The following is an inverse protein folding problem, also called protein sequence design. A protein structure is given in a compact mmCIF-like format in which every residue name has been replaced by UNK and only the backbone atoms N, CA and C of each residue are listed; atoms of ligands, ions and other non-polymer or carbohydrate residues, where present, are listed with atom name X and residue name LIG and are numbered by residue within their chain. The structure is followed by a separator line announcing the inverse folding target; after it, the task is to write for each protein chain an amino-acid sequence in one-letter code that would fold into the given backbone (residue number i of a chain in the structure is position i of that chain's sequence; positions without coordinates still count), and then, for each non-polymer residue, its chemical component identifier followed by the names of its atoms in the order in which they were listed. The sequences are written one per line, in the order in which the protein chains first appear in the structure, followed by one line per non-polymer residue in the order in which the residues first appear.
data_IF_372131729353
#
_entry.id   IF_372131729353
#
_cell.length_a   1.000
_cell.length_b   1.000
_cell.length_c   1.000
_cell.angle_alpha   90.00
_cell.angle_beta   90.00
_cell.angle_gamma   90.00
#
_symmetry.space_group_name_H-M   'P 1'
#
loop_
_entity.id
_entity.type
_entity.pdbx_description
1 polymer ?
#
# COMPACT_ATOMS: atom_id res chain seq x y z
N UNK A 1 -6.45 -30.13 -1.76
CA UNK A 1 -5.30 -29.36 -0.40
C UNK A 1 -6.04 -27.96 -0.54
N UNK A 2 -5.23 -27.03 0.25
CA UNK A 2 -5.42 -26.02 0.68
C UNK A 2 -3.95 -25.33 0.46
N UNK A 3 -3.62 -24.05 -0.68
CA UNK A 3 -2.30 -23.60 -0.44
C UNK A 3 -2.16 -22.00 -0.46
N UNK A 4 -1.42 -21.63 0.11
CA UNK A 4 -1.54 -20.17 1.29
C UNK A 4 -0.49 -19.46 0.28
N UNK A 5 -0.87 -17.99 -0.96
CA UNK A 5 0.07 -17.39 -1.13
C UNK A 5 0.61 -15.98 -0.93
N UNK A 6 1.66 -15.25 -0.44
CA UNK A 6 1.57 -13.89 -0.40
C UNK A 6 3.01 -13.63 0.17
N UNK A 7 2.90 -12.39 0.39
CA UNK A 7 4.38 -11.76 0.78
C UNK A 7 4.76 -12.05 2.25
N UNK A 8 5.72 -12.47 3.21
CA UNK A 8 6.17 -13.04 4.36
C UNK A 8 7.13 -11.62 5.04
N UNK A 9 6.08 -11.06 5.39
CA UNK A 9 6.62 -9.69 5.92
C UNK A 9 5.64 -9.30 6.91
N UNK A 10 6.39 -8.43 7.85
CA UNK A 10 5.78 -7.41 9.03
C UNK A 10 5.39 -6.00 8.66
N UNK A 11 5.92 -5.82 7.01
CA UNK A 11 5.93 -4.59 6.87
C UNK A 11 4.71 -3.74 6.74
N UNK A 12 3.50 -4.59 6.08
CA UNK A 12 2.36 -3.91 6.33
C UNK A 12 2.11 -2.86 4.78
N UNK A 13 2.60 -3.71 4.05
CA UNK A 13 2.64 -2.25 2.69
C UNK A 13 1.48 -3.60 1.60
N UNK A 14 1.64 -5.12 1.62
CA UNK A 14 1.35 -5.82 0.69
C UNK A 14 0.21 -6.46 1.23
N UNK A 15 0.71 -7.40 2.13
CA UNK A 15 0.17 -8.22 3.53
C UNK A 15 0.82 -7.85 4.90
N UNK A 16 0.33 -9.36 5.62
CA UNK A 16 1.05 -8.97 7.36
C UNK A 16 1.27 -10.36 7.33
N UNK A 17 2.47 -10.89 8.46
CA UNK A 17 2.68 -12.53 9.05
C UNK A 17 1.40 -12.94 9.19
N UNK A 18 0.98 -11.67 10.43
CA UNK A 18 -0.12 -12.59 11.31
C UNK A 18 -1.32 -12.84 10.42
N UNK A 19 -2.03 -12.34 9.03
CA UNK A 19 -2.86 -12.75 8.45
C UNK A 19 -2.46 -14.20 8.07
N UNK A 20 -1.45 -14.72 7.55
CA UNK A 20 -0.77 -16.14 6.85
C UNK A 20 -1.34 -16.87 8.66
N UNK A 21 -0.56 -16.60 9.34
CA UNK A 21 -1.28 -17.30 11.12
C UNK A 21 -2.68 -17.36 11.15
N UNK A 22 -3.17 -16.37 11.46
CA UNK A 22 -4.78 -16.53 11.08
C UNK A 22 -5.26 -17.88 10.36
N UNK A 23 -4.91 -17.32 9.29
CA UNK A 23 -5.39 -18.49 7.77
C UNK A 23 -5.15 -19.84 8.44
N UNK A 24 -3.86 -19.95 8.87
CA UNK A 24 -3.26 -21.39 9.44
C UNK A 24 -3.62 -21.85 10.63
N UNK A 25 -4.24 -20.87 11.51
CA UNK A 25 -5.53 -20.97 12.24
C UNK A 25 -6.71 -21.75 11.89
N UNK A 26 -7.33 -20.98 10.88
CA UNK A 26 -8.66 -21.34 10.29
C UNK A 26 -8.50 -22.39 9.59
N UNK A 27 -7.45 -22.97 8.98
CA UNK A 27 -7.49 -24.18 8.46
C UNK A 27 -7.09 -25.57 9.60
N UNK A 28 -6.86 -25.24 10.52
CA UNK A 28 -6.04 -26.47 11.92
C UNK A 28 -8.25 -26.11 12.25
N UNK A 29 -8.56 -25.09 12.54
CA UNK A 29 -10.05 -25.51 13.26
C UNK A 29 -10.70 -26.17 12.49
N UNK A 30 -11.09 -25.98 11.19
CA UNK A 30 -11.78 -26.93 10.22
C UNK A 30 -11.20 -28.51 9.95
N UNK A 31 -10.04 -28.73 10.37
CA UNK A 31 -9.56 -30.17 10.48
C UNK A 31 -8.74 -30.17 9.16
N UNK A 32 -7.90 -29.09 8.57
CA UNK A 32 -7.97 -29.39 7.03
C UNK A 32 -6.04 -29.62 7.23
N UNK A 33 -5.42 -31.02 6.90
CA UNK A 33 -4.13 -31.65 6.95
C UNK A 33 -3.38 -31.19 5.95
N UNK A 34 -4.04 -31.25 4.76
CA UNK A 34 -2.74 -30.96 3.69
C UNK A 34 -3.09 -29.14 3.59
N UNK A 35 -1.69 -28.64 4.01
CA UNK A 35 -2.22 -27.04 4.22
C UNK A 35 -0.41 -26.61 3.37
N UNK A 36 -0.79 -26.31 2.55
CA UNK A 36 0.95 -26.09 2.00
C UNK A 36 1.08 -24.26 1.66
N UNK A 37 2.17 -23.86 2.17
CA UNK A 37 2.50 -22.13 1.87
C UNK A 37 3.88 -22.12 0.82
N UNK A 38 3.32 -21.24 -0.34
CA UNK A 38 4.24 -20.60 -1.14
C UNK A 38 4.66 -19.29 -0.91
N UNK A 39 6.03 -19.06 -0.15
CA UNK A 39 6.08 -17.81 0.38
C UNK A 39 6.82 -16.94 -0.60
N UNK A 40 6.39 -15.65 -0.53
CA UNK A 40 6.79 -14.98 -1.58
C UNK A 40 7.88 -13.86 -0.35
N UNK A 41 9.61 -13.58 -0.56
CA UNK A 41 9.80 -12.62 0.55
C UNK A 41 9.69 -11.23 -0.11
N UNK A 42 10.35 -10.39 0.66
CA UNK A 42 9.90 -8.96 0.95
C UNK A 42 11.24 -8.48 0.52
N UNK A 43 12.55 -7.69 1.56
CA UNK A 43 13.60 -7.28 1.28
C UNK A 43 13.41 -5.74 0.61
N UNK A 44 12.68 -5.38 0.81
CA UNK A 44 11.90 -4.00 -0.14
C UNK A 44 10.91 -3.29 0.83
N UNK A 45 10.23 -3.69 1.56
CA UNK A 45 9.48 -3.01 2.49
C UNK A 45 10.06 -3.20 4.06
N UNK A 46 11.07 -3.96 4.06
CA UNK A 46 11.57 -4.70 4.98
C UNK A 46 12.99 -4.71 5.03
N UNK A 47 13.61 -4.96 5.85
CA UNK A 47 15.34 -5.23 5.31
C UNK A 47 15.80 -6.23 4.63
N UNK A 48 16.68 -6.17 3.53
CA UNK A 48 16.81 -6.83 3.17
C UNK A 48 17.21 -8.28 2.82
N UNK A 49 17.58 -8.84 4.25
CA UNK A 49 17.94 -9.97 4.38
C UNK A 49 16.93 -10.06 5.70
N UNK A 50 16.10 -9.37 6.19
CA UNK A 50 15.35 -9.96 7.08
C UNK A 50 14.12 -11.52 7.01
N UNK A 51 13.81 -11.90 5.71
CA UNK A 51 12.94 -12.83 5.03
C UNK A 51 13.42 -14.21 5.95
N UNK A 52 14.78 -14.80 6.64
CA UNK A 52 15.14 -15.81 6.75
C UNK A 52 14.29 -15.89 8.30
N UNK A 53 14.68 -14.41 9.28
CA UNK A 53 13.56 -14.56 10.16
C UNK A 53 12.31 -14.40 10.13
N UNK A 54 11.61 -14.08 9.15
CA UNK A 54 10.51 -14.58 9.34
C UNK A 54 9.80 -16.10 8.80
N UNK A 55 11.05 -16.48 8.18
CA UNK A 55 10.48 -17.71 7.58
C UNK A 55 10.66 -18.82 9.26
N UNK A 56 11.72 -18.29 10.20
CA UNK A 56 11.78 -19.05 11.26
C UNK A 56 10.84 -19.00 12.28
N UNK A 57 10.11 -17.69 12.31
CA UNK A 57 8.88 -17.52 12.88
C UNK A 57 7.86 -18.15 12.38
N UNK A 58 7.87 -18.02 11.23
CA UNK A 58 6.49 -18.93 10.38
C UNK A 58 6.44 -20.30 10.79
N UNK A 59 7.63 -21.21 10.68
CA UNK A 59 7.83 -22.68 10.87
C UNK A 59 7.61 -22.74 12.78
N UNK A 60 8.21 -21.71 13.74
CA UNK A 60 7.21 -21.69 14.76
C UNK A 60 6.18 -21.85 15.25
N UNK A 61 5.45 -21.26 14.05
CA UNK A 61 4.03 -20.70 14.29
C UNK A 61 3.16 -21.77 13.64
N UNK A 62 3.93 -22.90 12.39
CA UNK A 62 3.01 -23.82 12.02
C UNK A 62 3.34 -25.25 12.62
N UNK A 63 4.73 -25.19 13.56
CA UNK A 63 4.36 -26.22 14.74
C UNK A 63 4.07 -25.91 15.88
N UNK A 64 3.44 -24.98 16.54
CA UNK A 64 2.55 -24.41 17.25
C UNK A 64 0.79 -24.49 17.29
N UNK A 65 0.67 -24.42 15.78
CA UNK A 65 -0.71 -24.60 15.16
C UNK A 65 -1.12 -25.64 14.99
N UNK A 66 0.06 -26.37 14.15
CA UNK A 66 -0.16 -28.34 14.23
C UNK A 66 -0.50 -28.52 12.94
N UNK A 67 -0.07 -27.26 12.08
CA UNK A 67 -0.88 -27.68 10.65
C UNK A 67 0.12 -26.41 9.83
N UNK A 68 0.41 -27.05 8.55
CA UNK A 68 1.22 -26.01 7.45
C UNK A 68 2.55 -26.70 6.85
N UNK A 69 2.80 -26.76 5.62
CA UNK A 69 3.99 -26.99 4.82
C UNK A 69 4.85 -26.13 4.31
N UNK A 70 5.82 -25.63 4.53
CA UNK A 70 6.20 -24.94 3.13
C UNK A 70 6.91 -25.61 2.26
N UNK A 71 6.28 -25.23 0.52
CA UNK A 71 6.29 -25.70 -0.26
C UNK A 71 7.27 -25.10 -1.53
N UNK A 72 7.34 -24.13 -1.40
CA UNK A 72 8.45 -22.86 -2.55
C UNK A 72 8.62 -21.70 -1.30
N UNK A 73 9.87 -21.00 -1.96
CA UNK A 73 9.98 -19.71 -1.46
C UNK A 73 10.22 -19.01 -3.26
N UNK A 74 9.97 -17.63 -2.95
CA UNK A 74 10.24 -17.02 -4.64
C UNK A 74 10.79 -15.16 -3.72
N UNK A 75 11.57 -14.63 -4.24
CA UNK A 75 11.76 -13.43 -3.86
C UNK A 75 10.22 -12.61 -4.63
N UNK A 76 9.95 -11.54 -3.93
CA UNK A 76 8.53 -10.74 -4.97
C UNK A 76 9.26 -10.15 -6.20
N UNK A 77 10.25 -9.97 -6.55
CA UNK A 77 10.77 -9.91 -8.35
C UNK A 77 9.83 -10.78 -8.96
N UNK A 78 9.89 -12.26 -8.84
CA UNK A 78 9.35 -12.89 -9.58
C UNK A 78 8.07 -13.27 -9.37
N UNK A 79 7.57 -13.51 -7.64
CA UNK A 79 6.54 -13.93 -7.63
C UNK A 79 5.15 -12.70 -7.63
N UNK A 80 5.71 -11.39 -7.23
CA UNK A 80 4.55 -10.26 -7.69
C UNK A 80 5.34 -8.80 -8.44
N UNK A 81 5.87 -9.68 -9.52
CA UNK A 81 5.75 -8.37 -10.68
C UNK A 81 4.50 -8.02 -10.84
N UNK A 82 4.67 -6.26 -11.22
CA UNK A 82 3.48 -5.48 -12.04
C UNK A 82 3.62 -4.60 -13.12
N UNK A 83 4.98 -5.12 -13.96
CA UNK A 83 5.41 -4.39 -15.03
C UNK A 83 5.24 -5.44 -16.40
N UNK A 84 4.58 -6.26 -16.04
CA UNK A 84 3.95 -7.21 -17.39
C UNK A 84 5.51 -8.11 -17.96
N UNK A 85 6.30 -8.10 -16.76
CA UNK A 85 7.78 -8.93 -17.20
C UNK A 85 7.20 -10.27 -16.75
N UNK A 86 6.36 -11.11 -17.43
CA UNK A 86 6.07 -12.37 -17.85
C UNK A 86 6.69 -13.65 -17.56
N UNK A 87 8.55 -13.49 -17.89
CA UNK A 87 9.41 -14.32 -17.42
C UNK A 87 9.79 -14.48 -16.34
N UNK A 88 9.58 -13.25 -15.49
CA UNK A 88 9.70 -13.29 -13.59
C UNK A 88 8.75 -14.16 -13.61
N UNK A 89 7.39 -13.99 -13.55
CA UNK A 89 6.31 -14.50 -13.26
C UNK A 89 6.14 -16.25 -13.68
N UNK A 90 6.78 -16.24 -14.99
CA UNK A 90 6.87 -17.68 -15.21
C UNK A 90 7.56 -18.47 -14.25
N UNK A 91 9.12 -17.87 -13.97
CA UNK A 91 9.54 -18.59 -12.90
C UNK A 91 8.60 -19.19 -11.37
N UNK A 92 7.91 -18.05 -10.76
CA UNK A 92 7.35 -18.24 -9.89
C UNK A 92 6.22 -19.22 -9.90
N UNK A 93 5.13 -18.99 -11.16
CA UNK A 93 4.11 -19.86 -11.52
C UNK A 93 4.74 -21.48 -11.46
N UNK A 94 5.99 -21.56 -12.32
CA UNK A 94 6.76 -23.30 -12.29
C UNK A 94 6.78 -23.66 -11.27
N UNK A 95 7.52 -22.60 -9.87
CA UNK A 95 7.71 -23.37 -8.66
C UNK A 95 6.33 -23.77 -7.96
N UNK A 96 5.55 -23.05 -8.40
CA UNK A 96 4.31 -23.32 -7.31
C UNK A 96 2.88 -24.54 -8.22
N UNK A 97 3.47 -24.46 -9.54
CA UNK A 97 2.22 -25.26 -10.29
C UNK A 97 2.83 -26.81 -10.58
N UNK A 98 4.33 -26.58 -11.08
CA UNK A 98 4.85 -27.36 -11.98
C UNK A 98 5.95 -28.02 -11.39
N UNK A 99 6.18 -27.74 -9.91
CA UNK A 99 7.38 -28.09 -8.84
C UNK A 99 8.50 -27.76 -9.79
N UNK A 100 8.84 -26.95 -10.73
CA UNK A 100 10.33 -27.35 -11.50
C UNK A 100 10.68 -25.48 -10.81
N UNK A 101 12.03 -25.37 -10.68
CA UNK A 101 13.34 -24.25 -10.52
C UNK A 101 14.31 -24.79 -9.71
N UNK A 102 14.81 -24.04 -8.79
CA UNK A 102 16.25 -24.70 -7.82
C UNK A 102 14.75 -25.28 -7.20
N UNK A 103 15.72 -26.29 -6.28
CA UNK A 103 14.96 -27.11 -5.09
C UNK A 103 16.34 -27.19 -4.02
N UNK A 104 15.81 -27.39 -2.45
CA UNK A 104 15.66 -27.09 -0.96
C UNK A 104 15.69 -28.05 -0.22
N UNK A 105 16.06 -28.72 0.37
CA UNK A 105 15.38 -29.57 1.55
C UNK A 105 14.41 -29.11 2.59
N UNK A 106 14.82 -27.95 2.52
CA UNK A 106 14.34 -26.86 3.67
C UNK A 106 14.06 -25.22 3.31
N UNK A 107 12.85 -24.26 3.48
CA UNK A 107 12.99 -22.93 3.48
C UNK A 107 14.18 -22.65 4.07
N UNK A 108 14.64 -22.60 5.33
CA UNK A 108 15.96 -22.08 5.45
C UNK A 108 16.96 -22.42 4.61
N UNK A 109 17.20 -23.80 4.19
CA UNK A 109 19.01 -24.44 3.15
C UNK A 109 18.13 -23.06 2.37
N UNK A 110 17.20 -23.05 1.62
CA UNK A 110 17.02 -22.12 0.06
C UNK A 110 17.81 -20.76 0.94
N UNK A 111 17.19 -19.84 1.47
CA UNK A 111 17.21 -18.72 2.11
C UNK A 111 18.29 -18.55 2.40
N UNK A 112 19.51 -19.88 3.15
CA UNK A 112 20.97 -19.48 3.24
C UNK A 112 21.65 -19.85 2.01
N UNK A 113 21.39 -20.49 0.98
CA UNK A 113 22.08 -20.43 -0.15
C UNK A 113 22.01 -19.56 -0.82
N UNK A 114 20.72 -18.71 -1.08
CA UNK A 114 21.14 -17.41 -1.79
C UNK A 114 21.76 -16.50 -1.14
N UNK A 115 21.81 -16.10 0.37
CA UNK A 115 22.10 -15.31 0.74
C UNK A 115 24.04 -15.39 1.25
N UNK A 116 24.42 -17.15 1.06
CA UNK A 116 25.72 -17.02 0.49
C UNK A 116 26.52 -16.83 -1.09
N UNK A 117 25.32 -16.40 -2.05
CA UNK A 117 25.50 -15.84 -3.39
C UNK A 117 25.28 -14.57 -3.35
N UNK A 118 25.04 -13.78 -2.07
CA UNK A 118 24.63 -11.97 -2.07
C UNK A 118 23.45 -11.36 -2.54
N UNK A 119 22.59 -12.85 -2.60
CA UNK A 119 21.31 -12.76 -3.63
C UNK A 119 20.30 -12.35 -1.88
N UNK A 120 19.69 -11.26 -2.26
CA UNK A 120 18.77 -10.64 -0.96
C UNK A 120 17.23 -11.45 -1.35
N UNK A 121 16.75 -10.71 -0.39
CA UNK A 121 15.57 -11.69 -0.39
C UNK A 121 14.07 -11.01 -1.46
N UNK A 122 14.50 -9.64 -1.51
CA UNK A 122 13.95 -9.46 -3.07
C UNK A 122 13.69 -10.56 -3.86
N UNK A 123 15.17 -10.98 -4.14
CA UNK A 123 15.88 -11.42 -5.54
C UNK A 123 15.69 -12.75 -5.77
N UNK A 124 15.55 -13.47 -4.19
CA UNK A 124 15.38 -15.18 -4.09
C UNK A 124 15.07 -15.95 -5.35
N UNK A 125 15.42 -16.56 -5.84
CA UNK A 125 15.32 -17.79 -7.33
C UNK A 125 13.79 -18.14 -6.93
N UNK A 126 13.05 -18.39 -7.59
CA UNK A 126 11.91 -19.46 -6.89
C UNK A 126 12.69 -20.70 -6.90
N UNK A 127 12.12 -21.37 -5.83
CA UNK A 127 13.03 -22.60 -5.01
C UNK A 127 11.72 -23.56 -4.18
N UNK A 128 11.45 -24.57 -5.37
CA UNK A 128 10.73 -25.74 -4.76
C UNK A 128 11.20 -26.37 -3.63
N UNK A 129 10.51 -26.69 -2.37
CA UNK A 129 10.82 -27.15 -1.41
C UNK A 129 10.81 -29.09 -1.84
N UNK A 130 11.53 -29.60 -1.30
CA UNK A 130 11.69 -30.84 -1.55
C UNK A 130 11.62 -31.94 -0.59
N UNK A 131 10.85 -32.97 -0.10
CA UNK A 131 10.81 -34.62 0.64
C UNK A 131 11.00 -35.05 -0.19
N UNK A 132 12.55 -36.32 -0.02
CA UNK A 132 12.96 -37.34 -0.51
C UNK A 132 12.98 -37.20 -2.06
N UNK A 133 13.51 -36.08 -2.56
CA UNK A 133 13.38 -35.65 -4.07
C UNK A 133 12.27 -35.15 -4.99
N UNK A 134 10.94 -35.57 -4.11
CA UNK A 134 10.08 -35.01 -4.67
C UNK A 134 9.24 -33.53 -3.92
N UNK A 135 8.73 -32.93 -4.95
CA UNK A 135 8.43 -31.46 -4.15
C UNK A 135 7.12 -31.77 -2.99
N UNK A 136 7.28 -30.73 -2.01
CA UNK A 136 6.62 -31.08 -0.69
C UNK A 136 4.82 -31.15 -1.27
N UNK A 137 4.85 -29.74 -2.28
CA UNK A 137 3.18 -29.81 -3.03
C UNK A 137 3.30 -29.04 -4.43
N UNK A 138 2.37 -29.73 -5.05
CA UNK A 138 2.26 -28.79 -5.88
C UNK A 138 0.67 -28.11 -6.24
N UNK A 139 0.47 -27.40 -6.66
CA UNK A 139 -1.11 -26.54 -7.14
C UNK A 139 -1.55 -27.77 -8.21
N UNK A 140 -3.00 -27.84 -7.66
CA UNK A 140 -3.78 -28.85 -8.52
C UNK A 140 -4.79 -28.75 -8.68
N UNK A 141 -5.69 -29.66 -9.65
CA UNK A 141 -7.05 -29.14 -10.02
C UNK A 141 -7.17 -29.70 -8.90
N UNK A 142 -8.97 -28.78 -8.96
CA UNK A 142 -9.52 -28.80 -7.51
C UNK A 142 -8.79 -28.33 -6.38
N UNK A 143 -7.33 -28.10 -6.03
CA UNK A 143 -7.35 -27.28 -4.94
C UNK A 143 -7.82 -25.98 -5.20
N UNK A 144 -7.59 -25.62 -3.31
CA UNK A 144 -8.12 -24.29 -2.93
C UNK A 144 -7.04 -23.52 -2.96
N UNK A 145 -6.56 -22.38 -3.19
CA UNK A 145 -5.83 -21.37 -2.94
C UNK A 145 -6.82 -20.28 -1.91
N UNK A 146 -5.84 -19.64 -0.79
CA UNK A 146 -5.73 -18.28 -0.50
C UNK A 146 -4.42 -17.24 -0.44
N UNK A 147 -4.95 -16.21 -1.50
CA UNK A 147 -3.80 -15.22 -1.37
C UNK A 147 -3.92 -14.70 -0.35
N UNK A 148 -3.32 -14.37 0.14
CA UNK A 148 -3.26 -13.47 1.96
C UNK A 148 -2.78 -12.05 1.30
N UNK A 149 -2.39 -11.13 0.54
CA UNK A 149 -2.00 -10.02 0.06
C UNK A 149 -3.37 -9.24 -0.03
N UNK A 150 -3.42 -7.75 0.85
CA UNK A 150 -4.15 -7.07 0.63
C UNK A 150 -4.41 -6.02 -0.18
N UNK A 151 -3.37 -5.82 -0.54
CA UNK A 151 -2.97 -4.66 -1.81
C UNK A 151 -2.74 -5.18 -2.84
N UNK A 152 -3.81 -4.56 -4.19
CA UNK A 152 -4.27 -5.81 -5.41
C UNK A 152 -2.81 -5.14 -6.32
N UNK A 153 -1.95 -4.02 -6.45
CA UNK A 153 -1.21 -3.86 -7.67
C UNK A 153 -0.35 -4.91 -8.48
N UNK A 154 0.42 -5.60 -7.61
CA UNK A 154 1.51 -6.87 -7.38
C UNK A 154 0.71 -8.22 -7.25
N UNK A 155 0.00 -8.29 -7.19
CA UNK A 155 -1.02 -9.67 -7.25
C UNK A 155 -1.82 -10.47 -8.41
N UNK A 156 -1.49 -8.97 -9.09
CA UNK A 156 -2.98 -9.24 -10.47
C UNK A 156 -2.27 -10.47 -11.20
N UNK A 157 -0.34 -10.29 -12.01
CA UNK A 157 -0.02 -11.05 -12.91
C UNK A 157 -0.14 -12.52 -12.33
N UNK A 158 0.60 -12.99 -11.53
CA UNK A 158 0.54 -14.65 -11.20
C UNK A 158 -1.00 -14.72 -10.54
N UNK A 159 -1.86 -14.53 -10.13
CA UNK A 159 -3.41 -14.78 -10.08
C UNK A 159 -3.83 -14.84 -11.74
N UNK A 160 -3.58 -14.11 -12.70
CA UNK A 160 -3.92 -13.76 -13.97
C UNK A 160 -3.64 -15.18 -14.31
N UNK A 161 -1.92 -15.66 -14.46
CA UNK A 161 -1.47 -16.59 -14.88
C UNK A 161 -2.15 -18.32 -14.54
N UNK A 162 -2.86 -18.25 -13.12
CA UNK A 162 -3.38 -19.24 -12.55
C UNK A 162 -5.51 -19.36 -12.77
N UNK A 163 -5.66 -18.52 -12.63
CA UNK A 163 -7.03 -18.42 -12.77
C UNK A 163 -7.80 -17.89 -14.21
N UNK A 164 -7.34 -17.11 -14.66
CA UNK A 164 -7.49 -16.83 -16.46
C UNK A 164 -7.04 -18.09 -17.86
N UNK A 165 -8.36 -18.67 -17.96
CA UNK A 165 -8.28 -19.70 -18.97
C UNK A 165 -8.21 -19.12 -19.83
N UNK A 166 -7.90 -18.05 -20.60
CA UNK A 166 -7.47 -17.33 -22.01
C UNK A 166 -6.19 -16.75 -21.89
N UNK A 167 -5.35 -17.09 -20.97
CA UNK A 167 -4.00 -16.56 -20.26
C UNK A 167 -3.41 -17.37 -21.59
N UNK A 168 -2.18 -16.09 -21.83
CA UNK A 168 -1.27 -16.63 -23.58
C UNK A 168 -0.40 -15.63 -23.32
N UNK A 169 0.10 -15.06 -21.81
CA UNK A 169 1.73 -14.21 -22.36
C UNK A 169 2.64 -15.30 -21.81
N UNK A 170 2.02 -16.78 -21.54
CA UNK A 170 3.62 -17.64 -21.67
C UNK A 170 2.90 -18.83 -21.11
N UNK A 171 3.58 -20.05 -22.28
CA UNK A 171 2.88 -21.62 -21.97
C UNK A 171 2.74 -22.06 -20.53
N UNK A 172 1.44 -22.48 -20.35
CA UNK A 172 0.92 -23.28 -19.57
C UNK A 172 1.45 -25.18 -19.87
N UNK A 173 2.28 -25.76 -19.66
CA UNK A 173 2.12 -27.25 -20.32
C UNK A 173 1.17 -27.90 -19.86
N UNK A 174 1.05 -27.86 -18.65
CA UNK A 174 -0.35 -28.99 -18.16
C UNK A 174 -1.65 -28.17 -18.35
N UNK A 175 -1.83 -27.24 -19.36
CA UNK A 175 -2.93 -26.28 -19.79
C UNK A 175 -3.81 -25.35 -18.46
N UNK A 176 -5.00 -24.80 -18.33
CA UNK A 176 -5.57 -24.20 -17.75
C UNK A 176 -6.31 -25.70 -16.80
N UNK A 177 -5.85 -25.29 -15.40
CA UNK A 177 -6.99 -26.04 -14.25
C UNK A 177 -7.85 -25.36 -13.65
N UNK A 178 -8.94 -25.86 -13.25
CA UNK A 178 -10.00 -25.41 -12.11
C UNK A 178 -9.26 -25.11 -10.52
N UNK A 179 -8.85 -24.40 -10.24
CA UNK A 179 -9.05 -24.26 -8.39
C UNK A 179 -10.00 -23.80 -7.61
N UNK A 180 -10.07 -23.44 -6.49
CA UNK A 180 -10.97 -22.89 -5.78
C UNK A 180 -10.26 -21.55 -4.95
N UNK A 181 -10.07 -20.37 -5.60
CA UNK A 181 -8.90 -19.36 -5.90
C UNK A 181 -9.54 -18.41 -5.06
N UNK A 182 -9.19 -17.75 -3.95
CA UNK A 182 -9.77 -16.69 -2.69
C UNK A 182 -8.67 -15.54 -2.63
N UNK A 183 -8.83 -14.59 -2.91
CA UNK A 183 -7.81 -13.53 -2.72
C UNK A 183 -8.57 -12.23 -1.51
N UNK A 184 -7.72 -11.90 -0.72
CA UNK A 184 -7.97 -11.19 0.09
C UNK A 184 -9.02 -9.89 -0.06
N UNK A 185 -8.44 -9.22 -0.76
CA UNK A 185 -9.13 -8.15 -1.46
C UNK A 185 -9.47 -8.32 -2.90
N UNK A 186 -10.10 -7.32 -3.59
CA UNK A 186 -10.57 -7.46 -4.81
C UNK A 186 -9.17 -7.10 -5.59
N UNK A 187 -8.81 -7.73 -6.09
CA UNK A 187 -7.28 -7.55 -7.23
C UNK A 187 -7.75 -7.03 -8.68
N UNK A 188 -8.25 -7.35 -9.09
CA UNK A 188 -9.11 -7.11 -10.30
C UNK A 188 -10.46 -7.54 -11.06
N UNK A 189 -11.29 -6.80 -11.44
CA UNK A 189 -12.65 -7.46 -11.38
C UNK A 189 -12.79 -8.34 -13.12
N UNK A 190 -11.83 -8.15 -13.61
CA UNK A 190 -11.52 -9.04 -14.78
C UNK A 190 -10.93 -10.08 -14.94
N UNK A 191 -10.29 -10.40 -13.65
CA UNK A 191 -9.90 -12.04 -13.25
C UNK A 191 -10.81 -12.76 -13.47
N UNK A 192 -11.29 -13.82 -14.14
CA UNK A 192 -12.44 -14.88 -13.74
C UNK A 192 -11.87 -15.99 -13.04
N UNK A 193 -12.78 -16.83 -12.26
CA UNK A 193 -12.55 -17.94 -11.74
C UNK A 193 -12.15 -17.82 -10.18
N UNK A 194 -12.35 -16.79 -9.50
CA UNK A 194 -11.88 -16.02 -8.57
C UNK A 194 -13.09 -16.29 -7.65
N UNK A 195 -12.67 -15.81 -6.05
CA UNK A 195 -13.55 -15.15 -4.85
C UNK A 195 -12.95 -14.44 -4.03
N UNK A 196 -13.00 -13.51 -3.50
CA UNK A 196 -12.86 -12.16 -2.73
C UNK A 196 -13.46 -12.31 -0.93
N UNK A 197 -12.88 -12.78 -0.16
CA UNK A 197 -12.64 -12.72 1.15
C UNK A 197 -13.08 -11.32 1.25
N UNK A 198 -12.32 -10.58 1.22
CA UNK A 198 -12.87 -9.13 2.11
C UNK A 198 -13.28 -8.57 0.61
N UNK A 199 -14.95 -7.84 0.54
CA UNK A 199 -14.87 -6.98 -0.45
C UNK A 199 -14.41 -5.78 0.10
N UNK A 200 -14.10 -4.50 -0.87
CA UNK A 200 -14.12 -3.33 -0.66
C UNK A 200 -15.42 -2.67 0.33
N UNK A 201 -15.24 -2.28 1.42
CA UNK A 201 -16.55 -1.83 2.17
C UNK A 201 -16.42 0.11 1.44
N UNK A 202 -17.85 -0.49 0.83
CA UNK A 202 -18.50 1.28 0.88
C UNK A 202 -18.80 1.94 1.91
N UNK A 203 -17.56 3.04 1.87
CA UNK A 203 -17.80 4.27 3.22
C UNK A 203 -18.90 5.02 2.35
N UNK A 204 -19.83 4.73 3.13
CA UNK A 204 -21.30 5.72 3.05
C UNK A 204 -21.22 6.87 3.69
N UNK A 205 -21.90 7.86 3.80
CA UNK A 205 -22.08 9.36 4.37
C UNK A 205 -21.03 9.92 4.58
N UNK A 206 -20.24 9.88 3.90
CA UNK A 206 -18.88 10.53 3.74
C UNK A 206 -19.33 12.28 4.22
N UNK A 207 -18.51 12.87 4.47
CA UNK A 207 -18.51 14.25 4.34
C UNK A 207 -18.77 14.97 3.11
N UNK A 208 -18.42 14.55 1.87
CA UNK A 208 -18.78 14.93 0.58
C UNK A 208 -20.19 15.00 0.37
N UNK A 209 -20.52 13.74 0.52
CA UNK A 209 -22.14 12.88 0.64
C UNK A 209 -23.00 13.53 1.43
N UNK A 210 -22.75 13.54 2.45
CA UNK A 210 -23.71 14.72 3.79
C UNK A 210 -24.13 16.44 2.83
N UNK A 211 -22.50 16.88 2.79
CA UNK A 211 -22.91 18.43 1.92
C UNK A 211 -23.64 18.44 0.87
N UNK A 212 -23.28 17.43 0.04
CA UNK A 212 -24.13 17.15 -1.17
C UNK A 212 -25.81 16.98 -0.72
N UNK A 213 -26.38 16.04 -0.17
CA UNK A 213 -27.32 16.16 0.43
C UNK A 213 -27.96 17.58 1.11
N UNK A 214 -27.38 17.80 1.68
CA UNK A 214 -27.74 19.23 2.17
C UNK A 214 -27.44 20.48 1.51
N UNK A 215 -27.65 20.41 0.30
CA UNK A 215 -27.94 21.43 -0.98
C UNK A 215 -26.15 22.30 -0.70
N UNK A 216 -24.70 22.36 -0.12
CA UNK A 216 -23.86 22.90 0.22
C UNK A 216 -22.98 22.53 -1.03
N UNK A 217 -22.24 23.88 -1.44
CA UNK A 217 -21.30 23.57 -2.46
C UNK A 217 -20.03 23.64 -1.81
N UNK A 218 -19.37 22.25 -2.21
CA UNK A 218 -17.91 22.05 -1.59
C UNK A 218 -16.48 22.72 -2.61
N UNK A 219 -15.60 23.13 -2.72
CA UNK A 219 -14.27 23.14 -3.19
C UNK A 219 -13.15 22.11 -2.65
N UNK A 220 -12.61 21.40 -3.42
CA UNK A 220 -11.33 20.26 -3.25
C UNK A 220 -9.79 21.00 -3.95
N UNK A 221 -9.35 21.15 -3.00
CA UNK A 221 -7.85 22.61 -3.69
C UNK A 221 -6.77 21.74 -3.49
N UNK A 222 -5.41 21.15 -4.25
CA UNK A 222 -4.06 20.84 -4.09
C UNK A 222 -3.56 20.66 -5.25
N UNK A 223 -2.83 21.08 -4.83
CA UNK A 223 -1.15 20.54 -6.08
C UNK A 223 -1.27 18.65 -5.94
N UNK A 224 -1.04 18.45 -7.67
CA UNK A 224 -0.60 16.67 -7.96
C UNK A 224 -0.75 15.71 -7.00
N UNK A 225 0.73 16.31 -6.07
CA UNK A 225 0.97 14.99 -5.38
C UNK A 225 -0.41 15.34 -4.01
N UNK A 226 -0.83 15.64 -3.92
CA UNK A 226 -1.91 15.57 -2.71
C UNK A 226 -3.32 15.64 -2.69
N UNK A 227 -3.62 15.77 -4.59
CA UNK A 227 -5.30 16.02 -5.50
C UNK A 227 -5.58 14.81 -5.00
N UNK A 228 -5.14 13.21 -5.11
CA UNK A 228 -6.07 12.42 -4.73
C UNK A 228 -6.07 12.33 -3.06
N UNK A 229 -5.35 12.82 -2.22
CA UNK A 229 -5.83 13.06 -0.76
C UNK A 229 -7.43 13.85 -0.40
N UNK A 230 -7.37 14.82 -1.25
CA UNK A 230 -8.63 15.70 -1.09
C UNK A 230 -9.51 15.51 -1.48
N UNK A 231 -9.76 14.48 -2.90
CA UNK A 231 -10.94 13.85 -4.06
C UNK A 231 -10.97 12.27 -3.52
N UNK A 232 -10.60 11.44 -4.23
CA UNK A 232 -10.71 9.85 -4.52
C UNK A 232 -10.37 9.76 -2.90
N UNK A 233 -9.66 9.84 -1.89
CA UNK A 233 -9.46 9.57 -0.36
C UNK A 233 -10.41 10.20 0.30
N UNK A 234 -10.77 11.04 -0.05
CA UNK A 234 -11.43 12.05 0.75
C UNK A 234 -13.29 11.67 0.87
N UNK A 235 -13.55 11.08 -0.17
CA UNK A 235 -14.73 10.63 -1.15
C UNK A 235 -14.60 9.06 -0.85
N UNK A 236 -14.25 8.34 0.16
CA UNK A 236 -14.17 7.35 0.73
C UNK A 236 -13.51 6.21 -0.42
N UNK A 237 -12.97 6.84 -1.34
CA UNK A 237 -12.38 6.29 -2.44
C UNK A 237 -13.18 6.00 -3.78
N UNK A 238 -14.15 6.81 -3.92
CA UNK A 238 -14.91 6.93 -5.02
C UNK A 238 -14.39 7.97 -5.98
N UNK A 239 -14.09 8.21 -7.25
CA UNK A 239 -12.92 8.89 -8.05
C UNK A 239 -14.36 9.92 -8.40
N UNK A 240 -15.35 9.80 -8.64
CA UNK A 240 -16.57 10.97 -9.31
C UNK A 240 -16.89 11.92 -8.17
N UNK A 241 -17.01 12.99 -8.67
CA UNK A 241 -17.59 13.90 -7.84
C UNK A 241 -18.56 14.09 -7.55
N UNK A 242 -19.11 14.30 -6.00
CA UNK A 242 -20.37 14.50 -5.74
C UNK A 242 -20.79 15.89 -6.26
N UNK A 243 -22.10 15.94 -5.56
CA UNK A 243 -23.48 17.01 -6.86
C UNK A 243 -22.83 17.85 -5.86
N UNK A 244 -22.66 19.21 -6.56
CA UNK A 244 -21.78 20.66 -6.27
C UNK A 244 -20.66 20.46 -5.49
N UNK A 245 -19.91 19.26 -5.96
CA UNK A 245 -17.97 18.96 -5.78
C UNK A 245 -17.39 20.12 -7.00
N UNK A 246 -16.70 20.86 -6.58
CA UNK A 246 -15.98 21.10 -7.42
C UNK A 246 -14.27 20.92 -6.90
N UNK A 247 -13.61 20.85 -7.78
CA UNK A 247 -11.72 20.42 -8.32
C UNK A 247 -11.23 21.41 -8.70
N UNK A 248 -10.19 21.97 -7.92
CA UNK A 248 -9.07 22.98 -8.86
C UNK A 248 -7.68 21.96 -8.19
N UNK A 249 -7.26 21.88 -9.49
CA UNK A 249 -5.79 21.03 -9.25
C UNK A 249 -5.01 22.05 -9.89
N UNK A 250 -4.13 22.24 -8.88
CA UNK A 250 -2.57 23.12 -9.40
C UNK A 250 -1.68 21.99 -9.84
N UNK A 251 -0.58 21.94 -10.49
CA UNK A 251 0.20 20.96 -11.31
C UNK A 251 1.22 21.50 -10.02
N UNK A 252 1.82 20.01 -9.87
CA UNK A 252 3.54 20.20 -9.04
C UNK A 252 4.20 20.25 -9.85
N UNK A 253 5.33 21.11 -9.23
CA UNK A 253 6.63 21.31 -10.66
C UNK A 253 7.15 19.88 -11.31
N UNK A 254 7.46 20.46 -12.02
CA UNK A 254 8.14 19.05 -12.92
C UNK A 254 9.72 19.89 -13.40
N UNK A 255 10.28 21.03 -13.31
CA UNK A 255 11.62 21.63 -13.49
C UNK A 255 12.31 21.12 -12.31
N UNK A 256 12.27 20.34 -11.62
CA UNK A 256 12.85 19.78 -10.23
C UNK A 256 13.01 17.80 -10.43
N UNK A 257 13.87 17.40 -10.07
CA UNK A 257 13.85 15.80 -9.92
C UNK A 257 13.42 15.80 -8.75
N UNK A 258 13.58 16.76 -7.82
CA UNK A 258 13.49 16.68 -5.95
C UNK A 258 12.93 17.34 -5.30
N UNK A 259 11.60 17.32 -4.56
CA UNK A 259 11.07 18.57 -4.03
C UNK A 259 12.03 19.56 -2.91
N UNK A 260 13.22 18.83 -2.32
CA UNK A 260 14.59 19.53 -1.80
C UNK A 260 14.76 20.55 -2.35
N UNK A 261 14.75 20.47 -3.72
CA UNK A 261 15.53 21.88 -4.51
C UNK A 261 14.62 22.86 -4.60
N UNK A 262 13.22 22.66 -4.66
CA UNK A 262 11.98 23.87 -4.80
C UNK A 262 11.12 23.30 -3.78
N UNK A 263 11.46 23.74 -1.76
CA UNK A 263 10.99 23.03 -1.05
C UNK A 263 9.28 24.08 -0.93
N UNK A 264 9.07 25.24 -1.39
CA UNK A 264 7.53 25.86 -1.71
C UNK A 264 6.69 25.10 -2.98
N UNK A 265 7.36 24.58 -3.56
CA UNK A 265 6.72 23.94 -4.88
C UNK A 265 5.47 24.02 -5.48
N UNK A 266 4.50 24.17 -5.08
CA UNK A 266 3.43 24.50 -5.88
C UNK A 266 2.27 25.43 -4.69
N UNK A 267 2.84 25.62 -3.68
CA UNK A 267 1.81 26.15 -2.85
C UNK A 267 1.84 27.54 -2.40
N UNK A 268 2.32 28.24 -3.00
CA UNK A 268 2.16 29.65 -3.91
C UNK A 268 1.00 30.22 -4.15
N UNK A 269 1.16 29.58 -5.11
CA UNK A 269 -0.61 29.67 -6.48
C UNK A 269 -1.59 28.39 -5.81
N UNK A 270 -1.97 27.94 -4.99
CA UNK A 270 -2.44 26.86 -4.18
C UNK A 270 -3.05 28.03 -3.36
N UNK A 271 -2.03 28.50 -2.58
CA UNK A 271 -2.46 29.47 -1.75
C UNK A 271 -2.90 30.74 -2.21
N UNK A 272 -2.92 30.98 -3.23
CA UNK A 272 -3.46 32.16 -4.20
C UNK A 272 -5.45 31.48 -4.43
N UNK A 273 -5.30 30.58 -4.84
CA UNK A 273 -6.66 30.09 -5.36
C UNK A 273 -6.87 30.08 -4.50
N UNK A 274 -6.81 29.36 -2.95
CA UNK A 274 -7.49 29.41 -1.73
C UNK A 274 -8.14 31.15 -1.08
N UNK A 275 -6.86 31.61 -1.56
CA UNK A 275 -7.57 33.41 -0.80
C UNK A 275 -8.51 33.53 -1.69
N UNK A 276 -8.32 33.46 -3.15
CA UNK A 276 -9.67 33.81 -3.87
C UNK A 276 -10.97 32.94 -3.99
N UNK A 277 -11.09 32.05 -3.93
CA UNK A 277 -11.98 31.48 -3.57
C UNK A 277 -12.71 31.40 -2.17
N UNK A 278 -12.03 31.32 -1.17
CA UNK A 278 -12.55 32.36 0.36
C UNK A 278 -13.61 33.79 -0.09
N UNK A 279 -13.15 34.49 -0.77
CA UNK A 279 -13.52 35.87 -1.06
C UNK A 279 -14.55 35.60 -1.88
N UNK A 280 -14.66 34.38 -3.26
CA UNK A 280 -15.73 34.50 -3.83
C UNK A 280 -17.15 34.45 -3.37
N UNK A 281 -17.54 34.11 -2.10
CA UNK A 281 -18.34 33.58 -1.75
C UNK A 281 -19.31 32.70 -2.27
N UNK A 282 -18.36 31.75 -3.08
CA UNK A 282 -19.10 30.66 -4.13
C UNK A 282 -19.61 29.55 -3.17
N UNK A 283 -18.28 29.27 -2.17
CA UNK A 283 -18.13 27.87 -1.79
C UNK A 283 -18.85 27.95 -0.29
N UNK A 284 -19.47 26.85 -0.21
CA UNK A 284 -19.66 26.90 1.49
C UNK A 284 -18.91 26.25 2.49
N UNK A 285 -18.15 25.47 1.64
CA UNK A 285 -16.61 24.41 2.37
C UNK A 285 -15.51 24.39 1.26
N UNK A 286 -14.90 24.40 1.92
CA UNK A 286 -13.10 24.40 1.17
C UNK A 286 -12.46 23.55 1.82
N UNK A 287 -11.89 22.44 0.92
CA UNK A 287 -11.20 20.91 1.33
C UNK A 287 -9.72 21.41 0.73
N UNK A 288 -8.62 21.59 1.77
CA UNK A 288 -7.13 21.71 1.05
C UNK A 288 -6.21 21.14 1.53
N UNK A 289 -5.02 20.70 0.50
CA UNK A 289 -4.27 20.47 1.36
C UNK A 289 -2.90 20.71 0.73
N UNK A 290 -1.82 21.45 1.41
CA UNK A 290 -0.46 21.72 0.94
C UNK A 290 0.59 20.56 1.16
N UNK A 291 0.91 20.36 0.37
CA UNK A 291 1.46 18.98 0.09
C UNK A 291 3.47 18.88 0.90
N UNK A 292 3.79 20.22 0.74
CA UNK A 292 5.17 20.49 1.28
C UNK A 292 5.36 19.78 1.88
N UNK A 293 5.24 20.20 3.29
CA UNK A 293 6.02 19.68 4.73
C UNK A 293 5.89 17.66 4.39
N UNK A 294 5.29 17.28 3.56
CA UNK A 294 5.01 15.63 3.49
C UNK A 294 6.25 15.42 2.37
N UNK A 295 6.04 15.68 1.13
CA UNK A 295 6.99 15.65 -0.12
C UNK A 295 7.85 15.76 0.09
N UNK A 296 8.29 17.06 0.75
CA UNK A 296 9.82 17.45 0.94
C UNK A 296 10.40 16.38 2.22
N UNK A 297 9.76 16.55 3.40
CA UNK A 297 9.92 15.64 4.40
C UNK A 297 10.46 14.09 3.97
N UNK A 298 9.92 13.73 2.68
CA UNK A 298 10.72 12.00 2.51
C UNK A 298 12.07 12.43 1.73
N UNK A 299 12.54 13.46 1.40
CA UNK A 299 13.70 13.89 0.93
C UNK A 299 15.18 13.71 1.97
N UNK A 300 14.44 13.64 3.40
CA UNK A 300 15.47 13.85 4.55
C UNK A 300 16.36 15.06 4.45
N UNK A 301 16.14 15.97 3.67
CA UNK A 301 16.76 17.27 3.64
C UNK A 301 16.08 18.55 4.47
N UNK A 302 16.46 18.25 5.96
CA UNK A 302 16.11 19.20 7.08
C UNK A 302 16.07 20.77 6.78
N UNK A 303 16.95 21.52 6.16
CA UNK A 303 16.95 22.74 5.67
C UNK A 303 16.11 23.19 5.13
N UNK A 304 15.66 21.74 3.58
CA UNK A 304 14.32 22.30 2.74
C UNK A 304 13.43 21.91 3.71
N UNK A 305 12.95 20.99 4.33
CA UNK A 305 11.95 20.98 5.40
C UNK A 305 11.27 22.12 6.48
N UNK A 306 12.37 22.77 6.71
CA UNK A 306 12.32 24.05 7.27
C UNK A 306 12.01 25.04 6.32
N UNK A 307 12.14 25.44 5.02
CA UNK A 307 11.69 26.23 4.07
C UNK A 307 10.39 25.90 3.70
N UNK A 308 10.35 24.81 3.56
CA UNK A 308 8.66 24.26 3.03
C UNK A 308 7.57 24.38 4.48
N UNK A 309 7.92 23.99 5.32
CA UNK A 309 6.75 24.83 6.81
C UNK A 309 6.69 26.24 7.13
N UNK A 310 8.20 27.09 6.61
CA UNK A 310 8.05 28.49 6.58
C UNK A 310 7.20 29.50 5.56
N UNK A 311 7.18 28.57 4.64
CA UNK A 311 6.56 28.76 3.25
C UNK A 311 5.09 28.33 3.80
N UNK A 312 4.62 27.22 4.13
CA UNK A 312 3.18 26.95 4.29
C UNK A 312 2.52 27.56 5.57
N UNK A 313 2.91 28.31 6.38
CA UNK A 313 3.00 28.75 7.82
C UNK A 313 2.17 30.14 7.27
N UNK A 314 3.51 31.13 6.41
CA UNK A 314 2.60 32.31 5.70
C UNK A 314 1.81 32.12 4.86
N UNK A 315 1.02 30.84 3.96
CA UNK A 315 0.03 30.97 3.30
C UNK A 315 -1.16 30.20 4.12
N UNK A 316 -0.91 30.01 4.82
CA UNK A 316 -2.17 29.59 6.20
C UNK A 316 -2.69 30.91 6.92
N UNK A 317 -1.43 31.60 7.17
CA UNK A 317 -1.82 33.29 7.43
C UNK A 317 -2.67 34.05 6.53
N UNK A 318 -2.38 33.81 5.45
CA UNK A 318 -2.89 34.59 4.45
C UNK A 318 -4.38 34.26 4.64
N UNK A 319 -4.52 32.08 4.50
CA UNK A 319 -5.75 32.16 4.85
C UNK A 319 -6.81 32.52 5.89
N UNK A 320 -5.90 32.49 6.91
CA UNK A 320 -6.71 32.69 8.46
C UNK A 320 -7.23 34.06 8.06
N UNK A 321 -6.43 35.36 7.53
CA UNK A 321 -6.57 36.45 7.43
C UNK A 321 -7.93 36.51 6.38
N UNK A 322 -8.46 35.67 5.30
CA UNK A 322 -8.86 35.72 4.33
C UNK A 322 -10.48 35.55 4.96
N UNK A 323 -10.45 33.87 5.65
CA UNK A 323 -11.18 32.90 6.27
C UNK A 323 -12.01 34.56 7.57
N UNK A 324 -11.18 35.48 8.26
CA UNK A 324 -11.48 36.50 9.15
C UNK A 324 -12.42 37.63 8.45
N UNK A 325 -12.21 37.71 7.00
CA UNK A 325 -12.52 38.87 6.30
C UNK A 325 -14.21 38.98 5.96
N UNK A 326 -14.42 37.42 6.01
CA UNK A 326 -15.71 36.75 5.18
C UNK A 326 -16.74 36.39 6.77
N UNK A 327 -16.28 36.24 8.13
CA UNK A 327 -16.76 36.22 9.02
C UNK A 327 -16.90 34.56 9.38
N UNK A 328 -15.85 33.89 8.65
CA UNK A 328 -15.68 31.94 8.42
C UNK A 328 -15.45 31.28 9.62
N UNK A 329 -15.22 29.90 9.38
CA UNK A 329 -14.88 29.24 10.21
C UNK A 329 -13.68 27.96 9.65
N UNK A 330 -12.57 27.72 10.13
CA UNK A 330 -11.16 27.11 10.01
C UNK A 330 -10.90 26.11 10.90
N UNK A 331 -10.70 24.97 9.96
CA UNK A 331 -10.09 24.04 11.17
C UNK A 331 -8.70 23.50 10.27
N UNK A 332 -7.30 23.67 10.82
CA UNK A 332 -6.07 23.45 10.64
C UNK A 332 -5.66 21.90 11.42
N UNK A 333 -5.75 20.95 10.10
CA UNK A 333 -4.65 20.17 10.93
C UNK A 333 -3.95 19.20 9.77
N UNK A 334 -3.26 17.98 10.33
CA UNK A 334 -2.53 17.11 9.73
C UNK A 334 -3.29 16.08 8.90
N UNK A 335 -3.08 15.62 7.97
CA UNK A 335 -3.31 14.37 7.25
C UNK A 335 -2.85 13.15 7.85
N UNK A 336 -0.89 13.20 8.25
CA UNK A 336 -0.39 12.71 8.81
C UNK A 336 0.82 13.01 9.29
N UNK A 337 2.10 12.56 10.14
CA UNK A 337 3.19 12.55 10.73
C UNK A 337 4.48 12.28 9.22
N UNK A 338 5.47 13.10 9.42
CA UNK A 338 6.66 13.32 8.41
C UNK A 338 7.60 14.14 8.89
N UNK A 339 7.04 15.45 8.86
CA UNK A 339 8.63 16.33 8.79
C UNK A 339 8.65 16.29 9.83
N UNK A 340 7.92 15.79 10.72
CA UNK A 340 8.19 16.05 12.40
C UNK A 340 9.57 15.52 13.04
N UNK A 341 9.42 14.15 12.32
CA UNK A 341 10.41 13.55 12.50
C UNK A 341 11.41 13.14 11.42
N UNK A 342 12.41 13.75 11.17
CA UNK A 342 13.35 13.44 9.96
C UNK A 342 14.74 12.82 10.04
N UNK A 343 15.12 12.82 11.37
CA UNK A 343 15.48 11.80 12.28
C UNK A 343 15.27 10.71 13.02
N UNK A 344 16.25 8.96 12.51
CA UNK A 344 15.76 8.40 13.70
C UNK A 344 17.07 8.63 14.56
N UNK A 345 16.20 8.31 15.65
CA UNK A 345 16.84 8.96 16.95
C UNK A 345 17.65 7.66 17.61
N UNK A 346 17.66 6.39 16.72
CA UNK A 346 18.50 5.23 17.19
C UNK A 346 19.93 5.30 16.78
N UNK A 347 19.64 5.91 14.92
CA UNK A 347 20.52 5.58 14.11
C UNK A 347 21.25 7.02 13.99
N UNK A 348 21.23 7.87 14.11
CA UNK A 348 21.19 9.07 13.35
C UNK A 348 20.93 8.99 12.40
N UNK A 349 20.32 8.12 11.28
CA UNK A 349 20.28 8.30 9.94
C UNK A 349 19.03 9.03 9.72
N UNK A 350 18.73 9.79 8.63
CA UNK A 350 17.83 10.58 7.96
C UNK A 350 16.52 9.74 7.89
N UNK A 351 15.15 10.26 8.18
CA UNK A 351 14.33 9.32 8.48
C UNK A 351 13.40 10.22 7.48
N UNK A 352 12.42 9.29 6.57
CA UNK A 352 11.97 9.51 4.92
C UNK A 352 10.56 9.13 5.06
N UNK A 353 10.38 8.56 6.29
CA UNK A 353 8.77 7.47 6.23
C UNK A 353 7.79 8.08 6.81
N UNK A 354 6.18 8.43 6.64
CA UNK A 354 5.26 8.58 7.35
C UNK A 354 5.24 8.21 9.39
N UNK A 355 5.11 8.94 9.95
CA UNK A 355 4.99 8.73 11.70
C UNK A 355 3.52 8.34 11.82
N UNK A 356 3.32 7.59 13.16
CA UNK A 356 2.33 7.85 13.87
C UNK A 356 1.90 8.96 14.62
N UNK A 357 2.92 9.86 14.81
CA UNK A 357 2.86 10.51 15.95
C UNK A 357 1.08 11.29 15.76
N UNK A 358 0.50 11.78 16.62
CA UNK A 358 -0.54 12.09 16.53
C UNK A 358 -0.23 13.42 16.07
N UNK A 359 -1.53 13.93 15.43
CA UNK A 359 -1.42 15.13 14.50
C UNK A 359 -1.79 16.73 15.05
N UNK A 360 -1.47 17.40 14.65
CA UNK A 360 -2.00 18.74 15.49
C UNK A 360 -3.33 18.85 14.89
N UNK A 361 -4.49 19.60 15.91
CA UNK A 361 -5.46 20.17 15.42
C UNK A 361 -5.69 21.62 16.09
N UNK A 362 -5.73 22.40 15.08
CA UNK A 362 -6.61 24.15 15.50
C UNK A 362 -8.01 24.30 14.96
N UNK A 363 -8.53 25.07 15.73
CA UNK A 363 -9.53 25.75 15.24
C UNK A 363 -10.00 27.19 15.59
N UNK A 364 -10.47 28.19 14.26
CA UNK A 364 -10.55 29.50 14.36
C UNK A 364 -11.83 29.45 13.78
N UNK A 365 -11.96 31.00 14.78
CA UNK A 365 -13.40 31.16 14.45
C UNK A 365 -12.96 33.02 14.20
N UNK A 366 -13.96 34.01 13.23
CA UNK A 366 -14.13 34.92 13.06
C UNK A 366 -13.54 35.71 14.44
N UNK A 367 -14.42 35.37 15.39
CA UNK A 367 -14.98 36.16 16.67
C UNK A 367 -13.94 35.65 17.55
N UNK A 368 -13.18 34.58 17.61
CA UNK A 368 -12.18 33.91 18.29
C UNK A 368 -11.14 35.29 18.89
N UNK A 369 -10.91 35.90 20.17
CA UNK A 369 -9.82 36.34 20.69
C UNK A 369 -8.81 35.33 21.42
N UNK A 370 -7.66 35.77 20.86
CA UNK A 370 -6.39 35.19 21.07
C UNK A 370 -6.42 34.66 22.55
N UNK A 371 -7.67 34.49 23.60
CA UNK A 371 -7.36 34.03 24.94
C UNK A 371 -7.49 32.75 24.92
N UNK A 372 -7.68 32.13 23.96
CA UNK A 372 -7.88 30.31 24.07
C UNK A 372 -7.63 29.49 23.43
N UNK A 373 -6.00 30.01 22.94
CA UNK A 373 -5.28 29.38 22.46
C UNK A 373 -4.38 28.70 23.11
#
# INVERSE_FOLDING_TARGET
ALHCFGLLSDGGVHSHNTHLYGVLEMAKRNGLENVYVHLFLDGRDTAPTSGKGFIEELLAKMNEIGVGKVASISGRYYAMDRDNRWDRVQKAYNAIVMGQGNTADSAIDAIDASYKEDVTDEFVVPTVIVENGEPVATLKENDSVIFYNFRPDRAREITRSICDDKFDSFDRPNGYFKTTFVYFTEYDVTIPNKLVAFHKVEIKNTFGEFLAANGKKQLRLAETEKYAHVTFFFNGGVEDPNVDEFRLLVNSPKDVPTYDLKPEMSAPEVGMDLVEAIKSDKYDVIVINFANPDMVGHTGVIPAAVKAVEKVDELVGKAVQAVKDVDGVLFICADHGNAEKMIDYETGAPHTAHTTNPVSYTHLRAHETRGNL
#
